data_IF_986200556254
#
_entry.id   IF_986200556254
#
_cell.length_a   1.000
_cell.length_b   1.000
_cell.length_c   1.000
_cell.angle_alpha   90.00
_cell.angle_beta   90.00
_cell.angle_gamma   90.00
#
_symmetry.space_group_name_H-M   'P 1'
#
loop_
_entity.id
_entity.type
_entity.pdbx_description
1 polymer ?
#
# COMPACT_ATOMS: atom_id res chain seq x y z
N UNK A 1 -2.15 -3.28 87.23
CA UNK A 1 -2.67 -2.01 87.39
C UNK A 1 -3.00 -1.71 88.67
N UNK A 2 -2.30 -0.33 89.12
CA UNK A 2 -2.89 0.13 90.57
C UNK A 2 -4.27 -0.28 90.34
N UNK A 3 -5.18 -0.81 92.02
CA UNK A 3 -6.84 -0.65 92.01
C UNK A 3 -7.57 0.53 91.23
N UNK A 4 -6.79 1.72 92.73
CA UNK A 4 -6.98 2.77 92.75
C UNK A 4 -5.64 3.72 91.84
N UNK A 5 -5.96 4.67 90.78
CA UNK A 5 -5.04 5.97 90.40
C UNK A 5 -5.08 6.75 91.01
N UNK A 6 -3.20 7.53 90.85
CA UNK A 6 -3.06 8.52 91.58
C UNK A 6 -3.97 10.02 91.35
N UNK A 7 -4.58 9.39 89.90
CA UNK A 7 -5.57 11.42 90.18
C UNK A 7 -6.57 10.82 90.60
N UNK A 8 -7.11 9.76 90.65
CA UNK A 8 -8.53 9.11 91.46
C UNK A 8 -8.56 9.35 92.92
N UNK A 9 -7.33 9.27 93.66
CA UNK A 9 -6.92 9.08 94.71
C UNK A 9 -6.61 10.05 94.92
N UNK A 10 -6.50 11.61 94.51
CA UNK A 10 -6.26 12.78 94.70
C UNK A 10 -7.82 13.20 95.08
N UNK A 11 -8.56 13.23 93.93
CA UNK A 11 -10.22 13.80 93.88
C UNK A 11 -10.67 13.62 95.30
N UNK A 12 -10.70 11.78 95.43
CA UNK A 12 -10.89 11.32 97.02
C UNK A 12 -10.53 11.90 98.10
N UNK A 13 -9.55 11.78 98.28
CA UNK A 13 -8.43 12.61 99.47
C UNK A 13 -8.88 13.84 99.55
N UNK A 14 -9.17 14.85 98.52
CA UNK A 14 -9.58 16.51 98.71
C UNK A 14 -10.95 16.49 99.14
N UNK A 15 -12.00 15.27 98.88
CA UNK A 15 -13.36 15.45 99.35
C UNK A 15 -13.09 14.99 100.69
N UNK A 16 -12.47 14.32 101.00
CA UNK A 16 -12.34 13.72 102.78
C UNK A 16 -12.07 14.89 103.50
N UNK A 17 -11.13 15.62 102.89
CA UNK A 17 -10.45 16.68 104.06
C UNK A 17 -11.31 17.75 103.85
N UNK A 18 -12.78 17.43 102.62
CA UNK A 18 -13.68 18.87 102.78
C UNK A 18 -14.40 18.72 104.14
N UNK A 19 -14.79 17.27 104.25
CA UNK A 19 -15.95 16.94 104.98
C UNK A 19 -15.39 17.07 106.92
N UNK A 20 -13.59 17.31 107.24
CA UNK A 20 -13.74 16.97 107.96
C UNK A 20 -13.78 17.96 108.91
N UNK A 21 -14.55 18.46 110.05
CA UNK A 21 -14.58 19.78 110.83
C UNK A 21 -14.48 20.13 112.26
N UNK A 22 -13.65 18.93 112.77
CA UNK A 22 -13.12 19.17 114.18
C UNK A 22 -11.86 18.23 114.59
N UNK A 23 -11.60 18.18 115.95
CA UNK A 23 -10.32 17.27 115.95
C UNK A 23 -10.98 15.56 116.52
N UNK A 24 -12.25 15.62 116.57
CA UNK A 24 -13.01 14.08 116.80
C UNK A 24 -13.03 13.75 115.61
N UNK A 25 -13.31 14.27 114.47
CA UNK A 25 -13.43 13.71 112.93
C UNK A 25 -12.10 13.40 112.55
N UNK A 26 -10.87 13.66 113.13
CA UNK A 26 -9.97 13.43 112.61
C UNK A 26 -9.35 11.72 111.90
N UNK A 27 -9.85 11.05 113.64
CA UNK A 27 -10.01 9.36 113.44
C UNK A 27 -10.65 9.29 112.30
N UNK A 28 -11.58 9.33 111.85
CA UNK A 28 -12.23 8.82 110.77
C UNK A 28 -11.52 9.34 109.31
N UNK A 29 -11.25 10.49 109.18
CA UNK A 29 -10.06 10.65 107.88
C UNK A 29 -9.22 9.74 107.69
N UNK A 30 -8.83 9.21 109.09
CA UNK A 30 -7.08 8.54 108.54
C UNK A 30 -8.08 7.34 108.58
N UNK A 31 -9.27 6.55 108.62
CA UNK A 31 -9.56 5.45 108.34
C UNK A 31 -9.37 5.36 106.89
N UNK A 32 -9.99 6.11 106.81
CA UNK A 32 -10.82 6.54 104.65
C UNK A 32 -9.71 6.59 103.76
N UNK A 33 -8.34 7.21 104.53
CA UNK A 33 -7.66 7.69 103.55
C UNK A 33 -6.39 6.39 103.81
N UNK A 34 -6.47 5.41 104.84
CA UNK A 34 -5.87 4.14 104.71
C UNK A 34 -6.19 2.80 103.84
N UNK A 35 -7.32 2.89 103.87
CA UNK A 35 -8.39 2.39 102.89
C UNK A 35 -7.79 2.68 101.46
N UNK A 36 -8.22 3.60 100.98
CA UNK A 36 -7.92 4.83 99.72
C UNK A 36 -6.47 4.16 99.38
N UNK A 37 -5.26 4.33 100.04
CA UNK A 37 -4.12 4.53 100.46
C UNK A 37 -3.68 2.60 99.80
N UNK A 38 -4.58 1.94 100.85
CA UNK A 38 -4.54 0.46 100.35
C UNK A 38 -4.48 0.01 98.76
N UNK A 39 -5.53 0.41 98.61
CA UNK A 39 -5.58 -0.03 96.95
C UNK A 39 -4.71 0.84 96.04
N UNK A 40 -4.46 2.06 96.61
CA UNK A 40 -3.38 2.61 95.74
C UNK A 40 -2.15 1.50 95.02
N UNK A 41 -1.92 0.68 96.46
CA UNK A 41 -0.96 -0.36 96.78
C UNK A 41 -1.19 -1.52 96.35
N UNK A 42 -2.19 -1.56 95.66
CA UNK A 42 -2.72 -3.23 95.58
C UNK A 42 -3.00 -3.05 93.98
N UNK A 43 -2.71 -4.20 93.06
CA UNK A 43 -2.74 -4.57 91.79
C UNK A 43 -3.99 -5.50 92.09
N UNK A 44 -4.80 -5.17 90.61
CA UNK A 44 -5.93 -5.24 90.61
C UNK A 44 -7.20 -4.70 89.37
N UNK A 45 -8.33 -5.43 89.56
CA UNK A 45 -9.02 -4.45 88.18
C UNK A 45 -9.52 -2.98 89.33
N UNK A 46 -9.43 -2.15 88.13
CA UNK A 46 -9.65 -0.15 88.80
C UNK A 46 -10.77 -0.68 89.41
N UNK A 47 -10.90 -0.11 91.00
CA UNK A 47 -12.52 0.00 91.48
C UNK A 47 -13.52 0.86 91.08
N UNK A 48 -14.26 0.22 90.65
CA UNK A 48 -15.71 0.59 90.47
C UNK A 48 -16.30 1.42 91.59
N UNK A 49 -17.37 2.43 90.86
CA UNK A 49 -18.00 3.50 91.62
C UNK A 49 -18.96 2.80 92.20
N UNK A 50 -19.75 1.05 92.67
CA UNK A 50 -19.71 0.97 93.88
C UNK A 50 -18.72 0.22 94.95
N UNK A 51 -17.49 0.20 94.57
CA UNK A 51 -16.53 -0.85 95.55
C UNK A 51 -15.99 0.83 95.96
N UNK A 52 -16.00 1.82 95.03
CA UNK A 52 -15.12 3.00 95.94
C UNK A 52 -16.73 3.46 97.26
N UNK A 53 -18.08 3.58 96.93
CA UNK A 53 -18.77 4.00 97.82
C UNK A 53 -19.05 3.14 98.80
N UNK A 54 -18.95 1.64 98.42
CA UNK A 54 -18.85 1.02 100.01
C UNK A 54 -18.01 1.32 100.74
N UNK A 55 -17.06 1.72 100.60
CA UNK A 55 -15.46 1.80 101.53
C UNK A 55 -15.29 3.10 102.09
N UNK A 56 -16.33 3.89 101.74
CA UNK A 56 -16.30 5.73 102.27
C UNK A 56 -17.61 5.91 102.95
N UNK A 57 -18.59 5.08 102.29
CA UNK A 57 -20.30 5.37 102.97
C UNK A 57 -20.66 4.97 104.74
N UNK A 58 -19.68 3.53 104.69
CA UNK A 58 -19.89 3.95 106.37
C UNK A 58 -18.77 4.81 107.42
N UNK A 59 -18.02 5.86 106.61
CA UNK A 59 -17.00 6.22 107.56
C UNK A 59 -17.89 7.77 107.54
N UNK A 60 -18.22 7.95 105.90
CA UNK A 60 -18.89 9.25 106.16
C UNK A 60 -20.33 9.28 104.66
N UNK A 61 -21.19 9.07 105.26
CA UNK A 61 -22.58 9.01 105.36
C UNK A 61 -22.78 10.05 103.98
N UNK A 62 -22.41 11.14 104.51
CA UNK A 62 -22.56 12.51 103.63
C UNK A 62 -21.55 12.60 102.71
N UNK A 63 -21.02 11.68 102.35
CA UNK A 63 -20.14 11.76 101.10
C UNK A 63 -20.24 12.47 99.48
N UNK A 64 -20.05 13.15 98.67
CA UNK A 64 -20.88 13.62 97.54
C UNK A 64 -20.48 12.12 96.59
N UNK A 65 -21.50 11.88 95.99
CA UNK A 65 -21.88 11.15 94.91
C UNK A 65 -21.34 11.53 93.50
N UNK A 66 -21.32 12.34 93.14
CA UNK A 66 -20.64 12.81 92.07
C UNK A 66 -19.26 12.87 91.98
N UNK A 67 -18.61 13.14 93.16
CA UNK A 67 -17.09 12.86 93.49
C UNK A 67 -16.91 11.46 93.04
N UNK A 68 -17.32 10.35 93.98
CA UNK A 68 -17.38 9.09 93.71
C UNK A 68 -17.34 8.31 91.83
N UNK A 69 -18.69 9.14 91.19
CA UNK A 69 -18.67 9.14 90.14
C UNK A 69 -17.55 9.24 88.90
N UNK A 70 -16.97 10.73 89.54
CA UNK A 70 -15.93 11.33 88.85
C UNK A 70 -14.63 10.22 88.74
N UNK A 71 -14.35 9.77 90.13
CA UNK A 71 -13.23 9.44 90.45
C UNK A 71 -13.15 7.86 89.68
N UNK A 72 -14.73 6.93 89.99
CA UNK A 72 -14.48 5.93 89.79
C UNK A 72 -14.15 6.09 87.74
N UNK A 73 -14.36 7.10 87.16
CA UNK A 73 -14.69 6.94 85.67
C UNK A 73 -13.07 7.33 85.19
N UNK A 74 -12.32 8.29 86.28
CA UNK A 74 -10.91 8.47 85.51
C UNK A 74 -10.24 7.68 86.46
N UNK A 75 -10.32 6.62 87.21
CA UNK A 75 -9.94 5.13 87.16
C UNK A 75 -9.82 4.25 86.66
N UNK A 76 -10.47 4.26 85.34
CA UNK A 76 -10.92 3.30 84.51
C UNK A 76 -9.74 3.26 82.78
N UNK A 77 -9.33 4.85 82.75
CA UNK A 77 -8.34 5.15 82.00
C UNK A 77 -9.47 5.05 80.63
N UNK A 78 -9.19 5.62 79.79
CA UNK A 78 -9.08 5.02 77.82
C UNK A 78 -8.80 3.56 77.57
N UNK A 79 -9.46 3.09 77.16
CA UNK A 79 -9.04 1.66 76.63
C UNK A 79 -8.21 1.41 75.24
N UNK A 80 -7.51 0.44 75.27
CA UNK A 80 -6.59 0.34 73.63
C UNK A 80 -7.76 1.07 72.40
N UNK A 81 -8.94 0.83 72.06
CA UNK A 81 -9.62 0.93 71.25
C UNK A 81 -9.89 2.10 70.93
N UNK A 82 -9.48 3.45 72.11
CA UNK A 82 -9.75 4.57 71.79
C UNK A 82 -8.40 4.71 71.29
N UNK A 83 -7.14 4.32 71.47
CA UNK A 83 -5.99 4.85 70.85
C UNK A 83 -5.97 4.28 69.51
N UNK A 84 -6.82 3.04 68.71
CA UNK A 84 -6.37 3.31 67.63
C UNK A 84 -7.38 4.09 66.68
N UNK A 85 -8.64 4.18 67.24
CA UNK A 85 -8.91 4.96 66.38
C UNK A 85 -8.63 6.60 66.27
N UNK A 86 -7.62 6.98 67.39
CA UNK A 86 -7.01 8.01 67.39
C UNK A 86 -5.58 8.15 66.51
N UNK A 87 -5.04 7.14 66.04
CA UNK A 87 -4.30 6.78 65.10
C UNK A 87 -4.56 6.61 63.93
N UNK A 88 -5.28 5.94 63.44
CA UNK A 88 -6.39 5.61 62.30
C UNK A 88 -7.28 6.97 61.67
N UNK A 89 -7.23 8.13 62.59
CA UNK A 89 -8.14 9.10 62.57
C UNK A 89 -6.64 10.25 62.06
N UNK A 90 -6.02 9.87 62.71
CA UNK A 90 -4.83 10.92 62.43
C UNK A 90 -4.21 10.79 60.68
N UNK A 91 -3.80 9.67 60.72
CA UNK A 91 -3.33 8.87 59.41
C UNK A 91 -4.24 9.13 58.27
N UNK A 92 -5.29 8.92 58.42
CA UNK A 92 -6.70 9.13 57.32
C UNK A 92 -6.50 10.85 57.20
N UNK A 93 -6.38 11.71 58.17
CA UNK A 93 -6.16 12.76 58.20
C UNK A 93 -5.26 13.27 57.19
N UNK A 94 -4.11 12.65 57.42
CA UNK A 94 -2.63 13.11 56.78
C UNK A 94 -2.72 12.26 55.20
N UNK A 95 -3.13 11.51 54.96
CA UNK A 95 -3.22 10.97 53.99
C UNK A 95 -4.25 12.01 52.90
N UNK A 96 -5.51 12.23 53.30
CA UNK A 96 -6.60 13.35 52.81
C UNK A 96 -5.52 14.16 52.34
N UNK A 97 -4.49 15.10 53.35
CA UNK A 97 -4.14 16.47 53.20
C UNK A 97 -2.99 16.06 52.02
N UNK A 98 -2.52 15.03 51.92
CA UNK A 98 -1.35 14.51 51.11
C UNK A 98 -2.20 14.66 49.62
N UNK A 99 -3.00 13.80 49.57
CA UNK A 99 -3.75 14.17 48.28
C UNK A 99 -3.75 15.63 48.09
N UNK A 100 -5.07 16.25 48.87
CA UNK A 100 -5.20 17.52 48.29
C UNK A 100 -4.23 18.14 48.09
N UNK A 101 -3.60 18.32 48.47
CA UNK A 101 -1.84 19.19 48.13
C UNK A 101 -1.16 18.90 47.02
N UNK A 102 -1.14 17.34 46.23
CA UNK A 102 -0.78 16.82 45.39
C UNK A 102 -1.60 17.07 44.48
N UNK A 103 -2.81 17.79 44.26
CA UNK A 103 -4.33 17.88 43.62
C UNK A 103 -3.53 18.70 41.88
N UNK A 104 -3.65 18.75 40.77
CA UNK A 104 -2.89 19.03 39.59
C UNK A 104 -3.39 20.37 39.70
N UNK A 105 -3.28 21.17 40.42
CA UNK A 105 -4.25 22.82 40.84
C UNK A 105 -3.07 23.71 40.73
N UNK A 106 -2.76 25.21 39.86
CA UNK A 106 -1.41 25.83 40.26
C UNK A 106 -1.87 26.41 41.25
N UNK A 107 -3.13 27.10 41.68
CA UNK A 107 -3.23 28.02 42.94
C UNK A 107 -3.23 26.97 44.08
N UNK A 108 -2.83 25.53 44.22
CA UNK A 108 -2.64 24.69 45.59
C UNK A 108 -1.38 24.90 45.38
N UNK A 109 -0.58 24.05 44.37
CA UNK A 109 0.76 23.71 44.04
C UNK A 109 1.70 24.74 44.24
N UNK A 110 1.64 26.36 43.72
CA UNK A 110 2.11 26.89 43.54
C UNK A 110 2.87 27.82 45.02
N UNK A 111 2.29 27.58 46.01
CA UNK A 111 2.38 28.02 47.47
C UNK A 111 3.17 26.94 47.94
N UNK A 112 2.51 25.19 48.27
CA UNK A 112 3.01 24.56 48.22
C UNK A 112 4.59 24.21 48.03
N UNK A 113 4.99 24.31 46.46
CA UNK A 113 6.09 24.59 46.47
C UNK A 113 7.55 25.20 46.95
N UNK A 114 7.08 26.49 46.81
CA UNK A 114 7.74 27.32 47.99
C UNK A 114 7.90 27.44 49.48
N UNK A 115 7.03 26.37 50.24
CA UNK A 115 7.00 26.36 51.37
C UNK A 115 7.09 25.05 51.93
N UNK A 116 6.95 23.76 51.23
CA UNK A 116 7.18 23.02 51.41
C UNK A 116 7.70 21.65 50.02
N UNK A 117 8.55 21.68 49.15
CA UNK A 117 8.50 21.05 48.17
C UNK A 117 8.63 19.62 48.23
N UNK A 118 8.87 18.87 49.53
CA UNK A 118 9.50 17.44 49.55
C UNK A 118 7.44 17.10 49.06
N UNK A 119 6.53 17.64 49.63
CA UNK A 119 5.31 16.87 49.52
C UNK A 119 5.19 17.00 48.24
N UNK A 120 5.73 17.52 46.86
CA UNK A 120 5.51 17.43 45.52
C UNK A 120 6.39 16.42 44.79
N UNK A 121 7.64 16.14 45.92
CA UNK A 121 8.83 15.25 45.21
C UNK A 121 7.95 14.16 44.27
N UNK A 122 6.83 13.08 44.88
CA UNK A 122 6.61 12.28 43.69
C UNK A 122 6.07 12.15 42.54
N UNK A 123 5.31 13.25 42.73
CA UNK A 123 4.94 14.28 41.48
C UNK A 123 5.44 14.92 40.40
N UNK A 124 6.92 15.03 40.65
CA UNK A 124 7.85 16.00 39.89
C UNK A 124 9.14 14.41 39.30
N UNK A 125 9.03 13.68 40.03
CA UNK A 125 9.43 12.39 40.08
C UNK A 125 8.79 11.67 38.59
N UNK A 126 7.57 11.57 38.96
CA UNK A 126 6.58 11.21 37.88
C UNK A 126 6.55 12.11 36.21
N UNK A 127 7.00 12.90 36.81
CA UNK A 127 6.92 13.96 35.29
C UNK A 127 8.48 14.02 34.86
N UNK A 128 9.26 14.16 35.99
CA UNK A 128 10.57 13.78 34.94
C UNK A 128 10.90 12.65 34.24
N UNK A 129 9.93 11.06 34.47
CA UNK A 129 10.62 10.40 33.64
C UNK A 129 9.37 10.26 32.26
N UNK A 130 8.01 11.05 32.56
CA UNK A 130 7.73 10.93 31.19
C UNK A 130 8.05 11.69 30.55
N UNK A 131 8.41 12.73 30.67
CA UNK A 131 9.40 14.28 30.18
C UNK A 131 10.76 13.49 29.81
N UNK A 132 11.66 13.22 29.97
CA UNK A 132 12.77 12.54 29.63
C UNK A 132 12.36 10.89 28.72
N UNK A 133 11.53 10.43 28.93
CA UNK A 133 11.30 9.21 28.30
C UNK A 133 10.65 9.77 26.40
N UNK A 134 9.54 10.71 26.69
CA UNK A 134 8.81 11.27 25.24
C UNK A 134 10.22 11.56 24.78
N UNK A 135 11.17 12.82 25.39
CA UNK A 135 12.07 13.43 24.88
C UNK A 135 12.78 12.56 23.58
N UNK A 136 13.18 11.03 24.73
CA UNK A 136 14.42 10.32 23.76
C UNK A 136 12.97 9.76 22.86
N UNK A 137 12.15 9.24 23.15
CA UNK A 137 11.53 8.76 22.05
C UNK A 137 11.27 9.58 20.98
N UNK A 138 11.23 10.78 21.18
CA UNK A 138 11.20 11.74 20.16
C UNK A 138 11.93 11.80 19.18
N UNK A 139 13.46 11.95 20.09
CA UNK A 139 14.92 11.78 18.98
C UNK A 139 14.40 10.27 18.03
N UNK A 140 14.60 9.38 18.80
CA UNK A 140 14.55 7.81 18.40
C UNK A 140 13.23 7.59 16.92
N UNK A 141 12.68 8.62 17.41
CA UNK A 141 10.98 8.61 16.26
C UNK A 141 11.70 9.64 15.06
N UNK A 142 12.13 10.48 15.53
CA UNK A 142 12.50 11.24 14.47
C UNK A 142 13.99 10.45 13.39
N UNK A 143 14.85 10.01 13.89
CA UNK A 143 15.62 8.92 13.23
C UNK A 143 15.18 8.36 12.26
N UNK A 144 13.93 7.23 12.98
CA UNK A 144 13.32 6.24 12.22
C UNK A 144 12.25 6.95 11.00
N UNK A 145 11.49 8.23 11.03
CA UNK A 145 10.90 8.83 10.51
C UNK A 145 11.33 9.62 9.13
N UNK A 146 12.50 10.53 9.96
CA UNK A 146 12.59 11.27 8.67
C UNK A 146 14.49 10.97 8.20
N UNK A 147 14.97 9.29 8.45
CA UNK A 147 15.83 8.86 7.74
C UNK A 147 15.37 7.22 7.62
N UNK A 148 14.09 7.62 7.41
CA UNK A 148 13.58 5.67 6.65
C UNK A 148 14.11 5.49 5.54
N UNK A 149 14.68 4.17 5.80
CA UNK A 149 14.90 3.49 4.76
C UNK A 149 14.40 2.30 3.95
N UNK A 150 13.48 1.74 4.92
CA UNK A 150 12.58 1.08 5.10
C UNK A 150 11.24 0.69 5.59
N UNK A 151 10.03 0.07 5.01
CA UNK A 151 9.02 0.47 5.93
C UNK A 151 8.87 -0.02 7.26
N UNK A 152 9.65 -0.80 7.72
CA UNK A 152 10.13 -1.35 9.31
C UNK A 152 10.44 -0.21 10.10
N UNK A 153 11.21 0.29 9.21
CA UNK A 153 11.76 2.00 10.11
C UNK A 153 10.29 2.97 10.37
N UNK A 154 9.88 3.08 8.92
CA UNK A 154 8.37 3.65 9.38
C UNK A 154 7.30 3.31 10.49
N UNK A 155 7.48 2.06 9.89
CA UNK A 155 6.21 1.04 11.30
C UNK A 155 7.27 1.56 13.10
N UNK A 156 7.82 1.06 13.08
CA UNK A 156 8.89 1.39 14.20
C UNK A 156 8.67 3.07 14.65
N UNK A 157 8.96 3.72 14.14
CA UNK A 157 8.68 5.46 14.14
C UNK A 157 7.36 5.56 14.44
N UNK A 158 6.73 4.86 13.86
CA UNK A 158 4.95 5.64 14.10
C UNK A 158 4.85 4.78 15.58
N UNK A 159 5.31 3.79 15.84
CA UNK A 159 5.40 3.42 17.46
C UNK A 159 5.97 4.23 18.32
N UNK A 160 7.32 4.47 18.04
CA UNK A 160 8.04 5.99 19.12
C UNK A 160 6.89 6.91 19.04
N UNK A 161 6.68 7.60 18.22
CA UNK A 161 5.33 8.90 17.81
C UNK A 161 4.35 8.56 19.03
N UNK A 162 3.82 7.64 18.95
CA UNK A 162 2.60 6.93 19.60
C UNK A 162 2.96 7.01 21.05
N UNK A 163 3.98 6.15 21.74
CA UNK A 163 4.66 5.86 22.97
C UNK A 163 5.58 7.38 23.51
N UNK A 164 5.71 8.09 22.20
CA UNK A 164 6.13 9.90 23.28
C UNK A 164 4.96 10.50 23.06
N UNK A 165 4.24 10.38 22.38
CA UNK A 165 2.86 11.46 22.95
C UNK A 165 2.09 10.55 23.74
N UNK A 166 1.68 9.59 24.39
CA UNK A 166 1.33 8.88 25.24
C UNK A 166 1.69 9.22 26.86
N UNK A 167 3.66 9.82 26.67
CA UNK A 167 4.45 10.29 27.66
C UNK A 167 3.98 11.86 27.91
N UNK A 168 3.99 12.67 26.56
CA UNK A 168 3.71 14.09 26.88
C UNK A 168 2.39 13.93 27.22
N UNK A 169 1.48 13.36 26.69
CA UNK A 169 -0.08 13.64 27.66
C UNK A 169 -0.25 13.68 28.81
N UNK A 170 0.66 12.82 29.62
CA UNK A 170 0.83 12.61 31.18
C UNK A 170 1.18 13.50 31.82
N UNK A 171 2.27 14.52 31.22
CA UNK A 171 2.40 15.82 31.54
C UNK A 171 1.40 16.71 31.60
N UNK A 172 1.17 17.83 32.71
CA UNK A 172 0.36 18.04 33.11
C UNK A 172 -0.08 19.68 33.03
N UNK A 173 -0.92 20.42 31.55
CA UNK A 173 -1.22 21.37 31.28
C UNK A 173 -0.62 22.66 32.50
N UNK A 174 -0.78 22.69 33.32
CA UNK A 174 -0.55 23.80 34.19
C UNK A 174 1.12 23.69 34.64
N UNK A 175 1.89 22.79 34.34
CA UNK A 175 3.47 23.52 34.22
C UNK A 175 3.84 24.27 33.22
N UNK A 176 3.55 24.68 32.02
CA UNK A 176 3.59 25.36 31.09
C UNK A 176 3.54 27.14 31.43
N UNK A 177 3.72 27.53 32.58
CA UNK A 177 4.01 28.98 32.64
C UNK A 177 4.62 29.36 33.75
N UNK A 178 4.78 28.26 35.05
CA UNK A 178 5.66 28.62 36.38
C UNK A 178 6.51 27.25 37.06
N UNK A 179 7.51 27.29 36.86
CA UNK A 179 8.65 26.73 37.32
C UNK A 179 9.03 25.03 37.41
N UNK A 180 10.76 24.39 37.90
CA UNK A 180 11.56 25.58 38.23
C UNK A 180 12.97 25.08 37.02
N UNK A 181 13.83 26.27 37.69
CA UNK A 181 14.87 26.34 36.93
C UNK A 181 15.61 25.65 38.11
N UNK A 182 16.22 23.87 37.77
CA UNK A 182 16.97 23.17 38.49
C UNK A 182 16.80 23.26 40.22
N UNK A 183 16.68 22.57 40.54
CA UNK A 183 16.83 22.64 42.58
C UNK A 183 17.29 21.26 43.00
N UNK A 184 18.00 21.64 43.84
CA UNK A 184 19.61 20.78 44.59
C UNK A 184 19.27 19.96 45.88
N UNK A 185 20.40 18.76 46.04
CA UNK A 185 20.33 18.50 46.92
C UNK A 185 21.70 18.77 47.89
N UNK A 186 22.47 18.59 48.96
CA UNK A 186 23.74 18.80 49.29
C UNK A 186 24.62 17.34 48.55
N UNK A 187 24.01 16.33 47.58
CA UNK A 187 25.09 15.72 46.64
C UNK A 187 24.28 15.36 45.48
N UNK A 188 23.73 16.02 45.05
CA UNK A 188 23.50 16.20 43.55
C UNK A 188 21.67 16.55 43.25
N UNK A 189 21.74 17.03 42.11
CA UNK A 189 20.22 18.15 41.57
C UNK A 189 20.53 18.20 39.83
N UNK A 190 19.46 17.05 39.76
CA UNK A 190 19.06 17.50 38.41
C UNK A 190 17.30 17.79 38.16
N UNK A 191 16.96 19.21 37.73
CA UNK A 191 15.85 19.11 37.04
C UNK A 191 16.01 19.93 36.00
N UNK A 192 15.97 19.85 34.62
CA UNK A 192 16.05 20.70 33.41
C UNK A 192 14.48 20.79 32.50
N UNK A 193 13.32 21.06 32.96
CA UNK A 193 12.41 21.09 31.76
C UNK A 193 12.33 22.25 31.36
N UNK A 194 12.56 22.72 29.91
CA UNK A 194 11.90 24.08 29.65
C UNK A 194 10.96 23.96 28.49
N UNK A 195 9.89 24.76 28.94
CA UNK A 195 8.70 25.06 28.18
C UNK A 195 9.04 24.71 26.33
N UNK A 196 10.10 25.19 26.05
CA UNK A 196 10.88 25.21 24.76
C UNK A 196 10.87 24.03 24.67
N UNK A 197 11.88 23.37 25.37
CA UNK A 197 12.23 21.80 25.01
C UNK A 197 10.52 20.77 24.41
N UNK A 198 9.23 21.26 25.34
CA UNK A 198 8.18 20.71 25.37
C UNK A 198 7.26 21.07 24.23
N UNK A 199 7.33 22.17 24.10
CA UNK A 199 6.97 22.62 22.43
C UNK A 199 6.93 22.64 21.40
N UNK A 200 8.44 22.06 21.62
CA UNK A 200 9.65 21.56 20.21
C UNK A 200 8.87 20.19 20.25
N UNK A 201 8.87 19.40 21.36
CA UNK A 201 8.42 17.43 21.32
C UNK A 201 7.00 17.93 20.90
N UNK A 202 6.19 18.42 21.67
CA UNK A 202 4.84 18.06 20.38
C UNK A 202 4.76 18.66 19.48
N UNK A 203 5.38 19.77 18.99
CA UNK A 203 5.25 20.30 16.98
C UNK A 203 5.89 19.37 16.57
N UNK A 204 7.07 18.70 17.21
CA UNK A 204 8.28 17.24 15.92
C UNK A 204 6.89 16.47 16.56
N UNK A 205 6.31 15.69 16.90
CA UNK A 205 5.57 14.75 17.24
C UNK A 205 4.31 15.06 16.13
N UNK A 206 3.73 16.08 16.43
CA UNK A 206 2.72 16.74 14.96
C UNK A 206 2.93 16.41 13.45
N UNK A 207 4.63 17.24 13.66
CA UNK A 207 5.24 16.48 12.08
C UNK A 207 5.28 15.49 11.45
N UNK A 208 6.00 14.44 12.81
CA UNK A 208 6.36 13.34 12.23
C UNK A 208 4.89 12.47 12.00
N UNK A 209 3.74 12.92 12.84
CA UNK A 209 2.68 12.25 12.78
C UNK A 209 2.02 12.54 10.95
N UNK A 210 2.11 13.98 10.73
CA UNK A 210 1.66 13.81 9.60
C UNK A 210 2.56 13.53 8.60
N UNK A 211 3.99 13.65 8.15
CA UNK A 211 4.67 12.60 7.66
C UNK A 211 4.82 11.33 7.58
N UNK A 212 4.21 10.75 8.43
CA UNK A 212 4.01 8.98 8.71
C UNK A 212 2.82 8.66 8.37
N UNK A 213 1.31 9.48 8.09
CA UNK A 213 0.22 9.48 7.34
C UNK A 213 0.62 9.51 5.85
N UNK A 214 1.41 10.47 5.41
CA UNK A 214 1.72 10.74 4.05
C UNK A 214 2.68 9.39 3.43
N UNK A 215 3.46 8.66 4.42
CA UNK A 215 4.21 7.53 4.06
C UNK A 215 3.28 6.60 3.86
N UNK A 216 2.51 6.31 5.32
CA UNK A 216 2.01 4.52 5.18
C UNK A 216 0.91 5.03 3.79
N UNK A 217 0.05 5.94 3.44
CA UNK A 217 -0.87 6.35 2.02
C UNK A 217 0.25 5.97 0.66
N UNK A 218 1.66 6.55 1.14
CA UNK A 218 2.01 6.54 -0.09
C UNK A 218 2.75 5.16 -0.66
N UNK A 219 3.13 4.36 0.98
CA UNK A 219 3.26 2.48 0.50
C UNK A 219 1.93 1.80 0.40
N UNK A 220 0.87 2.29 0.42
CA UNK A 220 -0.37 1.95 0.64
C UNK A 220 -0.66 1.63 -1.59
N UNK A 221 0.07 3.08 -1.88
CA UNK A 221 -0.43 3.27 -3.44
C UNK A 221 0.88 2.10 -4.17
N UNK A 222 1.85 2.10 -3.72
CA UNK A 222 3.25 1.78 -4.37
C UNK A 222 2.89 -0.40 -4.26
N UNK A 223 2.37 -0.06 -2.88
CA UNK A 223 1.90 -2.00 -3.10
C UNK A 223 0.60 -2.35 -4.33
N UNK A 224 -0.41 -1.19 -4.06
CA UNK A 224 -1.79 -1.73 -4.92
C UNK A 224 -1.04 -1.18 -6.69
N UNK A 225 -0.33 -0.16 -6.89
CA UNK A 225 0.27 -0.27 -8.28
C UNK A 225 1.61 -1.32 -8.79
N UNK A 226 2.30 -1.84 -8.00
CA UNK A 226 2.81 -2.63 -8.05
C UNK A 226 1.73 -4.20 -8.60
N UNK A 227 1.07 -4.34 -7.73
CA UNK A 227 0.32 -5.25 -7.43
C UNK A 227 -0.68 -5.18 -9.33
N UNK A 228 -1.39 -4.22 -9.43
CA UNK A 228 -1.83 -3.99 -10.47
C UNK A 228 -1.16 -4.02 -12.17
N UNK A 229 0.29 -3.46 -11.68
CA UNK A 229 1.04 -3.50 -13.35
C UNK A 229 1.79 -5.69 -13.24
N UNK A 230 1.82 -6.16 -11.96
CA UNK A 230 1.79 -7.43 -12.05
C UNK A 230 0.89 -8.50 -12.82
N UNK A 231 -0.49 -7.86 -12.09
CA UNK A 231 -1.56 -8.63 -12.64
C UNK A 231 -1.76 -8.37 -13.87
N UNK A 232 -1.36 -7.39 -14.14
CA UNK A 232 -1.45 -6.79 -16.12
C UNK A 232 -0.67 -7.54 -16.83
N UNK A 233 0.35 -7.90 -16.18
CA UNK A 233 1.75 -8.60 -17.27
C UNK A 233 1.30 -10.05 -17.38
N UNK A 234 0.69 -10.50 -16.29
CA UNK A 234 0.16 -11.75 -15.97
C UNK A 234 -1.13 -12.25 -17.06
N UNK A 235 -1.94 -11.32 -16.97
CA UNK A 235 -3.44 -11.12 -17.60
C UNK A 235 -2.75 -11.20 -19.60
N UNK A 236 -1.47 -10.00 -19.52
CA UNK A 236 -0.71 -10.37 -20.95
C UNK A 236 -0.40 -11.80 -21.21
N UNK A 237 0.10 -12.73 -20.53
CA UNK A 237 0.37 -13.74 -20.89
C UNK A 237 -0.41 -14.82 -21.07
N UNK A 238 -1.58 -14.74 -20.22
CA UNK A 238 -2.46 -15.56 -20.49
C UNK A 238 -3.81 -15.24 -21.45
N UNK A 239 -3.33 -14.05 -22.13
CA UNK A 239 -4.24 -13.74 -23.26
C UNK A 239 -4.29 -14.50 -24.48
N UNK A 240 -5.09 -15.37 -25.01
CA UNK A 240 -5.44 -15.56 -26.35
C UNK A 240 -5.63 -14.79 -27.25
N UNK A 241 -6.41 -13.66 -27.18
CA UNK A 241 -6.69 -13.33 -28.51
C UNK A 241 -5.67 -11.72 -28.24
N UNK A 242 -5.72 -11.09 -29.54
CA UNK A 242 -4.85 -9.79 -29.48
C UNK A 242 -6.29 -8.31 -28.89
N UNK A 243 -7.11 -8.57 -29.19
CA UNK A 243 -8.23 -7.92 -27.95
C UNK A 243 -7.79 -7.87 -26.85
N UNK A 244 -7.61 -9.06 -26.00
CA UNK A 244 -7.24 -9.45 -24.73
C UNK A 244 -5.68 -9.17 -24.36
N UNK A 245 -4.62 -9.11 -24.93
CA UNK A 245 -3.63 -8.92 -24.68
C UNK A 245 -3.70 -6.87 -24.77
N UNK A 246 -4.75 -5.98 -25.88
CA UNK A 246 -4.88 -4.85 -26.11
C UNK A 246 -5.11 -4.96 -24.36
N UNK A 247 -6.44 -4.92 -23.90
CA UNK A 247 -6.83 -4.60 -22.04
C UNK A 247 -5.79 -4.95 -21.47
N UNK A 248 -4.91 -5.87 -21.72
CA UNK A 248 -4.34 -5.91 -20.76
C UNK A 248 -3.10 -4.61 -20.73
N UNK A 249 -2.61 -4.66 -21.83
CA UNK A 249 -1.46 -3.87 -21.65
C UNK A 249 -2.60 -1.85 -21.39
N UNK A 250 -3.91 -1.51 -21.49
CA UNK A 250 -4.46 -0.50 -21.01
C UNK A 250 -4.25 -0.95 -18.99
N UNK A 251 -4.73 -2.23 -18.96
CA UNK A 251 -4.78 -2.21 -17.01
C UNK A 251 -3.05 -2.17 -16.60
N UNK A 252 -2.04 -2.61 -17.46
CA UNK A 252 -0.84 -2.04 -17.51
C UNK A 252 -0.22 -0.72 -16.97
N UNK A 253 -0.53 -0.11 -17.89
CA UNK A 253 -0.66 1.40 -18.37
C UNK A 253 -1.29 2.16 -17.14
N UNK A 254 -2.56 1.60 -16.93
CA UNK A 254 -3.08 2.43 -15.36
C UNK A 254 -2.32 2.00 -14.35
N UNK A 255 -1.66 0.62 -14.04
CA UNK A 255 -0.94 0.43 -12.64
C UNK A 255 -0.19 1.54 -12.72
N UNK A 256 1.11 1.49 -13.94
CA UNK A 256 2.28 2.41 -13.99
C UNK A 256 1.46 4.13 -13.54
N UNK A 257 0.70 4.13 -14.38
CA UNK A 257 0.02 5.22 -13.53
C UNK A 257 -0.26 5.86 -11.85
N UNK A 258 -0.44 4.95 -11.73
CA UNK A 258 -1.13 4.64 -10.29
C UNK A 258 0.40 4.81 -9.57
N UNK A 259 1.67 4.31 -10.25
CA UNK A 259 3.02 4.61 -9.38
C UNK A 259 3.39 5.62 -9.51
N UNK A 260 3.19 6.51 -10.75
CA UNK A 260 3.23 7.77 -11.14
C UNK A 260 2.86 9.05 -10.15
N UNK A 261 1.72 9.06 -9.39
CA UNK A 261 1.12 9.40 -8.52
C UNK A 261 1.86 9.95 -7.37
N UNK A 262 2.77 8.53 -7.04
CA UNK A 262 3.16 8.40 -5.87
C UNK A 262 4.28 9.76 -5.26
N UNK A 263 4.00 10.60 -4.48
CA UNK A 263 5.50 11.82 -4.01
C UNK A 263 6.02 11.20 -3.66
N UNK A 264 7.61 11.67 -4.53
CA UNK A 264 9.22 11.06 -4.93
C UNK A 264 9.67 11.03 -3.35
N UNK A 265 9.04 12.45 -2.33
CA UNK A 265 9.82 12.84 -1.37
C UNK A 265 9.75 11.48 -0.24
N UNK A 266 8.71 10.81 -0.99
CA UNK A 266 8.21 9.68 0.21
C UNK A 266 9.43 8.40 -0.08
N UNK A 267 9.35 7.36 1.03
CA UNK A 267 9.90 6.07 1.04
C UNK A 267 9.50 5.13 -0.33
N UNK A 268 8.25 5.22 -0.63
CA UNK A 268 7.46 4.60 -1.12
C UNK A 268 7.80 5.01 -2.95
N UNK A 269 7.84 6.53 -2.92
CA UNK A 269 7.72 7.26 -4.19
C UNK A 269 9.54 6.83 -4.75
N UNK A 270 10.23 6.97 -4.13
CA UNK A 270 12.03 6.36 -4.75
C UNK A 270 11.66 4.88 -5.04
N UNK A 271 11.01 3.89 -4.41
CA UNK A 271 10.91 3.04 -4.95
C UNK A 271 10.17 2.45 -5.66
N UNK A 272 9.03 3.41 -6.28
CA UNK A 272 7.99 2.90 -7.30
C UNK A 272 8.89 3.69 -8.27
N UNK A 273 9.91 5.01 -8.67
CA UNK A 273 10.62 5.54 -9.57
C UNK A 273 11.69 4.33 -9.94
N UNK A 274 12.40 3.92 -9.26
CA UNK A 274 13.16 2.78 -9.39
C UNK A 274 12.17 1.12 -10.49
N UNK A 275 11.07 1.40 -9.73
CA UNK A 275 10.62 0.33 -10.70
C UNK A 275 9.81 0.69 -11.98
N UNK A 276 9.34 2.00 -12.02
CA UNK A 276 8.71 2.48 -13.20
C UNK A 276 9.41 2.94 -14.57
N UNK A 277 10.64 2.63 -14.66
CA UNK A 277 11.51 2.78 -15.47
C UNK A 277 11.39 1.27 -16.16
N UNK A 278 11.63 -0.04 -15.46
CA UNK A 278 11.55 -1.55 -15.91
C UNK A 278 10.34 -1.61 -16.61
N UNK A 279 8.95 -1.12 -15.81
CA UNK A 279 7.90 -1.50 -16.19
C UNK A 279 7.62 -0.76 -17.04
N UNK A 280 7.72 0.38 -17.96
CA UNK A 280 8.02 1.36 -19.08
C UNK A 280 8.57 0.50 -20.14
N UNK A 281 9.50 0.49 -19.76
CA UNK A 281 10.39 -0.08 -20.88
C UNK A 281 9.61 -2.02 -21.52
N UNK A 282 8.74 -2.35 -20.36
CA UNK A 282 8.51 -3.56 -20.97
C UNK A 282 7.30 -3.57 -21.56
N UNK A 283 6.56 -2.37 -21.08
CA UNK A 283 5.22 -2.04 -22.00
C UNK A 283 5.38 -1.78 -23.22
N UNK A 284 6.49 -0.99 -23.22
CA UNK A 284 6.73 -0.03 -24.04
C UNK A 284 7.45 -1.39 -25.69
N UNK A 285 8.41 -2.51 -25.48
CA UNK A 285 8.26 -3.94 -25.91
C UNK A 285 7.22 -4.54 -26.13
N UNK A 286 6.39 -4.97 -25.45
CA UNK A 286 5.36 -5.74 -25.43
C UNK A 286 4.23 -4.92 -27.11
N UNK A 287 4.01 -4.20 -26.51
CA UNK A 287 2.83 -3.05 -27.73
C UNK A 287 3.62 -2.73 -28.75
N UNK A 288 4.84 -2.38 -28.97
CA UNK A 288 5.46 -2.27 -30.11
C UNK A 288 5.51 -3.79 -30.73
N UNK A 289 5.63 -5.19 -30.19
CA UNK A 289 5.12 -6.35 -30.82
C UNK A 289 4.01 -6.56 -30.82
N UNK A 290 2.94 -6.04 -30.50
CA UNK A 290 1.35 -6.19 -31.13
C UNK A 290 0.94 -5.26 -31.80
N UNK A 291 1.50 -4.23 -32.11
CA UNK A 291 1.34 -2.91 -33.20
C UNK A 291 1.67 -3.75 -34.17
N UNK A 292 3.34 -4.21 -34.41
CA UNK A 292 3.62 -5.10 -35.32
C UNK A 292 2.87 -6.15 -36.23
N UNK A 293 2.40 -7.07 -35.22
CA UNK A 293 1.76 -7.98 -35.49
C UNK A 293 0.48 -7.81 -36.29
N UNK A 294 -0.38 -6.76 -35.40
CA UNK A 294 -1.58 -6.44 -35.88
C UNK A 294 -1.52 -5.90 -37.00
N UNK A 295 -0.15 -5.53 -37.79
CA UNK A 295 -0.05 -4.55 -39.13
C UNK A 295 0.38 -5.78 -40.37
N UNK A 296 1.56 -6.49 -39.53
CA UNK A 296 1.36 -7.66 -40.43
C UNK A 296 0.39 -8.62 -40.66
N UNK A 297 -0.51 -8.96 -39.84
CA UNK A 297 -1.78 -9.45 -40.08
C UNK A 297 -2.26 -9.33 -41.40
N UNK A 298 -2.84 -7.56 -40.93
CA UNK A 298 -3.71 -6.98 -42.32
C UNK A 298 -2.91 -6.89 -43.05
N UNK A 299 -1.54 -6.67 -43.60
CA UNK A 299 -0.89 -6.83 -44.84
C UNK A 299 -0.81 -8.62 -45.58
N UNK A 300 -0.88 -9.28 -44.44
CA UNK A 300 -0.92 -11.05 -45.57
C UNK A 300 -2.49 -11.08 -45.56
N UNK A 301 -3.09 -10.51 -44.51
CA UNK A 301 -4.98 -10.75 -45.04
C UNK A 301 -4.99 -10.12 -46.54
N UNK A 302 -4.72 -8.76 -46.68
CA UNK A 302 -5.22 -8.21 -47.97
C UNK A 302 -4.39 -8.89 -49.03
N UNK A 303 -3.14 -9.60 -48.91
CA UNK A 303 -2.07 -10.17 -50.03
C UNK A 303 -3.02 -11.25 -50.04
N UNK A 304 -3.76 -11.81 -49.48
CA UNK A 304 -4.60 -13.37 -49.61
C UNK A 304 -5.60 -13.29 -50.39
N UNK A 305 -6.58 -11.99 -49.93
CA UNK A 305 -7.60 -11.51 -51.03
C UNK A 305 -7.31 -10.97 -52.60
N UNK A 306 -6.18 -10.52 -52.57
CA UNK A 306 -5.57 -10.09 -54.15
C UNK A 306 -5.22 -11.54 -54.57
N UNK A 307 -4.64 -12.48 -53.94
CA UNK A 307 -4.25 -13.66 -54.83
C UNK A 307 -5.08 -14.80 -54.96
N UNK A 308 -6.44 -14.51 -53.84
CA UNK A 308 -7.75 -15.34 -54.07
C UNK A 308 -7.97 -15.07 -55.65
N UNK A 309 -8.97 -13.51 -55.81
CA UNK A 309 -9.17 -12.91 -56.95
C UNK A 309 -7.83 -13.36 -57.92
N UNK A 310 -6.69 -13.40 -58.12
CA UNK A 310 -6.13 -13.87 -58.76
C UNK A 310 -5.84 -15.41 -59.65
N UNK A 311 -6.05 -16.35 -58.47
CA UNK A 311 -5.94 -17.96 -58.72
C UNK A 311 -8.13 -17.81 -58.96
N UNK A 312 -8.87 -16.97 -58.68
CA UNK A 312 -10.17 -17.33 -58.96
C UNK A 312 -10.39 -17.29 -60.81
N UNK A 313 -9.73 -15.73 -61.02
CA UNK A 313 -9.71 -14.95 -62.39
C UNK A 313 -9.07 -16.36 -63.37
N UNK A 314 -7.62 -16.73 -62.83
CA UNK A 314 -6.97 -18.01 -63.64
C UNK A 314 -7.57 -19.32 -63.89
N UNK A 315 -9.02 -19.69 -63.15
CA UNK A 315 -9.67 -21.00 -63.58
C UNK A 315 -10.55 -20.62 -64.82
N UNK A 316 -10.41 -21.64 -65.59
CA UNK A 316 -10.98 -21.93 -67.14
C UNK A 316 -10.55 -21.28 -68.10
N UNK A 317 -8.44 -21.57 -68.24
CA UNK A 317 -8.04 -21.35 -69.18
C UNK A 317 -8.34 -21.45 -70.94
N UNK A 318 -8.27 -21.17 -71.81
CA UNK A 318 -7.22 -20.26 -72.22
C UNK A 318 -8.43 -18.52 -71.93
N UNK A 319 -7.23 -17.57 -72.03
CA UNK A 319 -7.77 -16.00 -72.12
C UNK A 319 -6.76 -15.29 -72.79
N UNK A 320 -7.31 -14.14 -73.27
CA UNK A 320 -6.66 -12.97 -74.13
C UNK A 320 -5.56 -12.51 -73.09
N UNK A 321 -4.42 -11.93 -74.08
CA UNK A 321 -3.43 -11.33 -73.11
C UNK A 321 -4.10 -10.36 -71.97
N UNK A 322 -4.80 -9.48 -72.41
CA UNK A 322 -5.35 -8.49 -70.92
C UNK A 322 -5.74 -9.54 -70.21
N UNK A 323 -6.68 -10.56 -70.46
CA UNK A 323 -6.57 -11.02 -68.90
C UNK A 323 -5.39 -11.61 -68.31
N UNK A 324 -4.92 -12.21 -69.08
CA UNK A 324 -3.39 -12.83 -68.61
C UNK A 324 -2.83 -11.62 -67.74
N UNK A 325 -2.30 -10.21 -68.10
CA UNK A 325 -2.34 -9.16 -67.87
C UNK A 325 -2.55 -8.72 -66.06
N UNK A 326 -4.57 -8.82 -66.73
CA UNK A 326 -4.82 -8.41 -65.02
C UNK A 326 -4.58 -9.68 -64.14
N UNK A 327 -4.70 -10.75 -64.41
CA UNK A 327 -4.00 -11.86 -62.99
C UNK A 327 -3.01 -11.38 -62.83
N UNK A 328 -1.83 -11.54 -63.11
CA UNK A 328 -0.05 -10.97 -62.95
C UNK A 328 -0.06 -9.88 -62.47
N UNK A 329 -1.34 -8.53 -62.71
CA UNK A 329 -0.89 -7.60 -62.11
C UNK A 329 -1.98 -7.52 -60.25
N UNK A 330 -2.66 -8.85 -60.30
CA UNK A 330 -3.51 -9.33 -59.28
C UNK A 330 -2.51 -9.68 -58.30
N UNK A 331 -1.63 -10.43 -58.70
CA UNK A 331 -0.19 -11.97 -58.21
C UNK A 331 0.67 -10.74 -57.85
N UNK A 332 0.73 -9.20 -58.45
CA UNK A 332 2.19 -8.61 -58.23
C UNK A 332 1.58 -7.58 -57.11
N UNK A 333 0.35 -7.35 -57.34
CA UNK A 333 -0.18 -6.54 -55.96
C UNK A 333 -0.32 -7.00 -54.48
N UNK A 334 -0.60 -8.43 -54.56
CA UNK A 334 -0.53 -9.46 -53.48
C UNK A 334 0.83 -9.29 -52.93
N UNK A 335 2.17 -9.54 -53.73
CA UNK A 335 3.33 -9.61 -53.12
C UNK A 335 3.85 -8.22 -52.93
N UNK A 336 3.26 -7.27 -53.45
CA UNK A 336 3.52 -5.65 -53.44
C UNK A 336 3.51 -5.17 -51.97
N UNK A 337 2.37 -5.83 -51.48
CA UNK A 337 1.78 -5.69 -49.89
C UNK A 337 2.83 -7.23 -48.90
N UNK A 338 2.95 -8.34 -49.35
CA UNK A 338 3.81 -9.09 -48.71
C UNK A 338 5.41 -8.40 -48.17
N UNK A 339 6.04 -7.59 -49.19
CA UNK A 339 6.92 -6.85 -48.84
C UNK A 339 6.92 -5.60 -48.03
N UNK A 340 6.17 -5.18 -47.54
CA UNK A 340 5.68 -4.17 -46.54
C UNK A 340 6.05 -4.26 -45.48
N UNK A 341 5.86 -5.87 -45.36
CA UNK A 341 5.97 -6.19 -44.07
C UNK A 341 7.45 -6.18 -43.38
N UNK A 342 7.68 -5.35 -42.05
CA UNK A 342 9.00 -5.24 -41.89
C UNK A 342 9.37 -6.31 -41.02
N UNK A 343 11.10 -6.20 -40.98
CA UNK A 343 11.51 -7.80 -41.02
C UNK A 343 11.25 -7.84 -39.25
N UNK A 344 11.35 -6.69 -38.56
CA UNK A 344 10.79 -6.56 -37.12
C UNK A 344 9.64 -7.35 -37.09
N UNK A 345 8.21 -7.56 -37.53
CA UNK A 345 7.38 -7.76 -37.28
C UNK A 345 7.08 -9.04 -36.91
N UNK A 346 6.51 -9.75 -35.88
CA UNK A 346 6.38 -10.78 -35.57
C UNK A 346 5.87 -12.16 -36.69
N UNK A 347 5.19 -11.45 -37.62
CA UNK A 347 4.75 -11.88 -38.93
C UNK A 347 5.13 -11.71 -40.08
N UNK A 348 6.46 -11.70 -40.05
CA UNK A 348 7.89 -11.37 -41.32
C UNK A 348 7.70 -12.73 -41.56
N UNK A 349 8.23 -13.46 -40.76
CA UNK A 349 8.74 -15.57 -41.29
C UNK A 349 7.16 -16.25 -42.34
N UNK A 350 6.14 -15.77 -41.74
CA UNK A 350 5.13 -16.12 -42.65
C UNK A 350 4.77 -15.52 -43.94
N UNK A 351 5.01 -13.66 -43.98
CA UNK A 351 4.95 -13.02 -45.33
C UNK A 351 6.11 -13.54 -46.09
N UNK A 352 6.86 -13.64 -45.90
CA UNK A 352 8.12 -14.27 -46.80
C UNK A 352 7.44 -15.45 -47.16
N UNK A 353 7.25 -16.21 -46.26
CA UNK A 353 6.65 -17.96 -46.86
C UNK A 353 5.27 -17.82 -48.28
N UNK A 354 4.53 -16.91 -47.62
CA UNK A 354 3.99 -16.75 -48.62
C UNK A 354 4.56 -15.87 -50.22
N UNK A 355 5.35 -14.80 -49.54
CA UNK A 355 5.87 -14.14 -50.28
C UNK A 355 6.50 -15.02 -51.87
N UNK A 356 7.28 -16.32 -51.13
CA UNK A 356 7.74 -17.26 -52.60
C UNK A 356 6.87 -18.28 -53.34
N UNK A 357 5.64 -18.41 -52.41
CA UNK A 357 4.31 -18.62 -53.21
C UNK A 357 3.86 -17.96 -54.08
N UNK A 358 3.91 -16.80 -54.24
CA UNK A 358 2.91 -16.07 -54.58
C UNK A 358 3.87 -16.01 -56.01
N UNK A 359 5.39 -15.36 -55.81
CA UNK A 359 6.30 -14.96 -57.27
C UNK A 359 6.19 -16.51 -57.87
N UNK A 360 6.33 -17.47 -57.50
CA UNK A 360 5.97 -18.69 -58.22
C UNK A 360 5.10 -18.51 -58.65
N UNK A 361 3.92 -18.14 -58.46
CA UNK A 361 2.29 -18.27 -58.91
C UNK A 361 2.25 -17.11 -60.32
N UNK A 362 3.13 -16.05 -60.17
CA UNK A 362 3.81 -14.77 -60.87
C UNK A 362 4.00 -15.57 -62.08
N UNK A 363 5.32 -15.98 -62.10
CA UNK A 363 6.49 -16.36 -63.41
C UNK A 363 5.23 -17.02 -64.04
N UNK A 364 4.38 -18.37 -63.34
CA UNK A 364 3.73 -19.20 -64.35
C UNK A 364 2.38 -18.20 -64.93
N UNK A 365 1.76 -17.07 -64.43
CA UNK A 365 0.95 -16.48 -65.42
C UNK A 365 1.53 -15.62 -66.55
N UNK A 366 2.95 -15.04 -65.67
CA UNK A 366 3.96 -14.28 -67.11
C UNK A 366 4.19 -15.13 -68.24
N UNK A 367 4.74 -16.47 -67.48
CA UNK A 367 4.91 -17.38 -68.79
C UNK A 367 3.69 -17.42 -69.92
N UNK A 368 2.68 -17.71 -69.56
CA UNK A 368 1.33 -17.86 -69.81
C UNK A 368 1.11 -16.59 -70.82
N UNK A 369 0.75 -15.39 -69.97
CA UNK A 369 0.84 -14.22 -71.09
C UNK A 369 1.84 -14.07 -72.06
N UNK A 370 3.45 -14.65 -72.16
CA UNK A 370 3.75 -14.32 -73.32
C UNK A 370 3.93 -15.79 -74.35
N UNK A 371 2.97 -16.44 -74.05
CA UNK A 371 2.95 -17.89 -74.68
C UNK A 371 1.50 -17.16 -75.71
N UNK A 372 0.85 -16.97 -75.01
CA UNK A 372 -0.55 -16.14 -75.65
C UNK A 372 -0.23 -15.05 -76.48
N UNK A 373 0.67 -14.23 -76.75
CA UNK A 373 1.31 -13.01 -77.24
C UNK A 373 1.49 -13.79 -78.15
N UNK A 374 2.67 -14.37 -78.66
CA UNK A 374 3.10 -14.92 -79.44
C UNK A 374 2.66 -15.79 -80.15
N UNK A 375 1.80 -16.58 -79.69
CA UNK A 375 0.68 -17.39 -80.75
C UNK A 375 -0.22 -16.49 -81.60
N UNK A 376 -1.00 -15.61 -80.90
CA UNK A 376 -1.71 -14.20 -82.04
C UNK A 376 -0.75 -13.61 -82.33
N UNK A 377 0.57 -13.01 -82.55
CA UNK A 377 1.48 -12.48 -83.55
C UNK A 377 1.62 -13.51 -84.52
N UNK A 378 1.77 -15.16 -84.53
CA UNK A 378 2.14 -15.65 -85.17
C UNK A 378 1.12 -16.22 -86.08
N UNK A 379 -0.32 -16.09 -85.51
CA UNK A 379 -1.45 -16.29 -86.23
C UNK A 379 -1.95 -14.84 -87.12
N UNK A 380 -1.64 -13.98 -86.70
CA UNK A 380 -1.49 -12.37 -87.31
C UNK A 380 -0.86 -12.38 -88.75
N UNK A 381 0.26 -12.96 -88.00
CA UNK A 381 1.62 -13.08 -89.43
C UNK A 381 1.01 -13.89 -90.82
N UNK A 382 0.71 -15.15 -90.34
CA UNK A 382 -0.11 -16.08 -91.33
C UNK A 382 -1.16 -15.57 -91.57
N UNK A 383 -2.00 -14.95 -91.22
CA UNK A 383 -3.18 -14.70 -92.01
C UNK A 383 -3.04 -13.38 -92.96
N UNK A 384 -2.12 -12.37 -92.80
CA UNK A 384 -1.79 -11.30 -93.74
C UNK A 384 -0.67 -12.13 -94.27
N UNK A 385 0.03 -12.61 -94.57
CA UNK A 385 0.50 -13.55 -95.65
C UNK A 385 -0.34 -14.09 -96.60
N UNK A 386 -1.38 -15.11 -95.93
CA UNK A 386 -2.34 -15.49 -96.64
C UNK A 386 -3.28 -14.69 -97.55
N UNK A 387 -3.57 -13.43 -96.27
CA UNK A 387 -4.34 -12.35 -97.63
C UNK A 387 -3.48 -12.11 -98.47
N UNK A 388 -2.48 -11.67 -98.48
CA UNK A 388 -1.42 -10.94 -99.33
C UNK A 388 -0.97 -12.24 -100.55
N UNK A 389 -0.69 -12.73 -100.13
CA UNK A 389 -0.87 -14.45 -101.29
C UNK A 389 -2.19 -14.61 -102.11
N UNK A 390 -3.32 -14.51 -101.66
CA UNK A 390 -4.44 -14.49 -102.37
C UNK A 390 -4.80 -13.37 -103.03
N UNK A 391 -4.66 -12.33 -103.17
CA UNK A 391 -4.31 -11.36 -103.38
C UNK A 391 -3.41 -11.49 -105.09
N UNK A 392 -2.08 -11.98 -104.76
CA UNK A 392 -0.78 -12.37 -105.87
C UNK A 392 -1.45 -13.07 -106.95
N UNK A 393 -1.90 -13.62 -106.26
CA UNK A 393 -2.32 -14.80 -107.37
C UNK A 393 -3.54 -15.15 -108.16
N UNK A 394 -4.48 -13.84 -107.60
CA UNK A 394 -5.69 -12.94 -108.43
C UNK A 394 -5.27 -12.49 -109.26
N UNK A 395 -3.87 -11.72 -109.16
CA UNK A 395 -3.46 -10.32 -110.13
C UNK A 395 -2.20 -11.36 -110.97
N UNK A 396 -2.55 -13.08 -111.45
CA UNK A 396 -1.64 -13.42 -111.86
C UNK A 396 0.33 -13.23 -111.85
N UNK A 397 0.64 -13.33 -110.55
CA UNK A 397 1.60 -12.66 -110.85
C UNK A 397 2.81 -13.65 -110.02
N UNK A 398 2.54 -14.91 -110.08
CA UNK A 398 3.27 -15.99 -109.14
C UNK A 398 3.24 -17.06 -110.08
N UNK A 399 4.31 -18.23 -109.98
CA UNK A 399 4.71 -19.40 -110.73
C UNK A 399 4.06 -20.59 -109.75
N UNK A 400 3.93 -21.56 -109.70
CA UNK A 400 4.19 -22.74 -108.94
C UNK A 400 4.55 -23.23 -107.64
N UNK A 401 6.17 -22.63 -107.97
CA UNK A 401 7.09 -23.06 -107.02
C UNK A 401 7.14 -22.14 -106.20
N UNK A 402 7.07 -20.82 -106.66
CA UNK A 402 6.60 -19.56 -105.84
C UNK A 402 5.46 -19.97 -104.57
N UNK A 403 4.53 -20.41 -105.36
CA UNK A 403 3.24 -19.97 -104.54
C UNK A 403 3.38 -21.32 -103.56
N UNK A 404 4.06 -22.72 -103.76
CA UNK A 404 4.28 -23.73 -102.53
C UNK A 404 5.16 -23.04 -101.33
N UNK A 405 6.27 -22.13 -102.11
CA UNK A 405 6.88 -21.75 -100.95
C UNK A 405 6.06 -20.94 -99.91
N UNK A 406 5.47 -20.04 -100.48
CA UNK A 406 4.50 -19.41 -99.59
C UNK A 406 3.74 -19.69 -98.23
N UNK A 407 2.88 -20.71 -99.13
CA UNK A 407 2.27 -21.63 -98.44
C UNK A 407 3.12 -22.06 -97.63
N UNK A 408 3.98 -22.87 -97.69
CA UNK A 408 5.10 -23.49 -96.74
C UNK A 408 5.25 -22.27 -95.82
N UNK A 409 5.66 -21.24 -96.11
CA UNK A 409 5.97 -19.97 -94.76
C UNK A 409 4.54 -19.88 -94.14
N UNK A 410 3.76 -19.51 -94.66
CA UNK A 410 1.95 -19.39 -94.22
C UNK A 410 1.90 -20.83 -93.12
N UNK A 411 2.76 -22.25 -92.94
CA UNK A 411 2.43 -23.26 -92.49
C UNK A 411 3.48 -22.86 -91.26
N UNK A 412 4.29 -22.61 -91.45
CA UNK A 412 6.07 -22.11 -90.71
C UNK A 412 5.10 -21.04 -89.24
N UNK A 413 5.00 -20.05 -89.61
CA UNK A 413 3.83 -19.18 -89.21
C UNK A 413 3.50 -19.88 -87.94
N UNK A 414 2.15 -20.92 -88.45
CA UNK A 414 0.77 -21.28 -87.86
C UNK A 414 1.31 -22.21 -87.04
N UNK A 415 2.80 -23.29 -87.29
CA UNK A 415 3.42 -24.69 -86.56
C UNK A 415 4.06 -23.45 -85.34
N UNK A 416 4.04 -22.45 -84.88
CA UNK A 416 4.38 -21.39 -83.95
C UNK A 416 3.37 -21.19 -82.87
N UNK A 417 2.17 -21.76 -83.94
CA UNK A 417 1.13 -21.15 -82.36
C UNK A 417 0.73 -22.62 -82.09
N UNK A 418 1.23 -22.36 -80.14
CA UNK A 418 1.71 -22.94 -78.77
C UNK A 418 0.11 -23.59 -78.92
N UNK A 419 0.11 -24.91 -78.03
CA UNK A 419 -1.34 -25.83 -77.18
C UNK A 419 -1.68 -24.54 -75.85
N UNK A 420 -2.92 -24.40 -76.25
CA UNK A 420 -3.88 -23.74 -74.91
C UNK A 420 -3.75 -22.14 -75.04
N UNK A 421 -3.90 -21.74 -76.22
CA UNK A 421 -3.89 -20.33 -76.34
C UNK A 421 -5.06 -20.27 -76.73
N UNK A 422 -5.73 -19.06 -76.58
CA UNK A 422 -7.45 -18.35 -77.58
C UNK A 422 -7.12 -18.70 -79.07
N UNK A 423 -6.60 -18.80 -80.10
CA UNK A 423 -5.43 -19.07 -81.22
C UNK A 423 -6.15 -19.97 -81.80
N UNK A 424 -5.45 -21.06 -80.93
CA UNK A 424 -5.02 -22.58 -81.22
C UNK A 424 -6.09 -23.12 -82.25
N UNK A 425 -7.17 -23.17 -81.65
CA UNK A 425 -8.19 -23.80 -82.32
C UNK A 425 -8.12 -23.40 -84.25
N UNK A 426 -8.29 -21.94 -84.23
CA UNK A 426 -8.06 -20.68 -85.30
C UNK A 426 -6.84 -21.21 -86.37
N UNK A 427 -5.80 -21.39 -85.20
CA UNK A 427 -4.73 -22.01 -86.07
C UNK A 427 -4.91 -23.33 -87.06
N UNK A 428 -5.34 -23.84 -86.14
CA UNK A 428 -5.57 -25.30 -86.90
C UNK A 428 -6.42 -25.68 -87.77
N UNK A 429 -7.76 -25.02 -88.12
CA UNK A 429 -8.21 -24.71 -89.21
C UNK A 429 -7.75 -24.03 -90.25
N UNK A 430 -6.96 -22.51 -90.26
CA UNK A 430 -5.67 -22.53 -90.96
C UNK A 430 -5.29 -23.39 -91.56
N UNK A 431 -4.29 -24.00 -90.79
CA UNK A 431 -3.35 -25.34 -91.09
C UNK A 431 -4.10 -26.32 -92.31
N UNK A 432 -5.50 -26.15 -91.46
CA UNK A 432 -6.04 -27.49 -92.71
C UNK A 432 -6.31 -26.93 -94.07
N UNK A 433 -6.91 -25.81 -93.70
CA UNK A 433 -7.18 -25.14 -95.16
C UNK A 433 -5.22 -24.70 -96.10
N UNK A 434 -4.74 -24.62 -95.35
CA UNK A 434 -3.39 -24.45 -96.35
C UNK A 434 -2.93 -25.98 -97.00
N UNK A 435 -2.99 -26.35 -96.04
CA UNK A 435 -2.64 -27.98 -96.55
C UNK A 435 -3.26 -28.51 -97.65
N UNK A 436 -4.81 -28.10 -97.42
CA UNK A 436 -5.11 -28.78 -98.72
C UNK A 436 -5.30 -27.92 -100.12
N UNK A 437 -4.88 -26.93 -99.96
CA UNK A 437 -4.44 -25.86 -101.16
C UNK A 437 -3.00 -26.58 -101.71
N UNK A 438 -2.19 -26.98 -100.87
CA UNK A 438 -0.76 -27.33 -101.14
C UNK A 438 -0.54 -28.61 -102.00
N UNK A 439 -1.86 -29.30 -101.58
CA UNK A 439 -2.24 -31.11 -101.94
C UNK A 439 -2.98 -30.59 -103.29
N UNK A 440 -3.45 -29.81 -103.65
CA UNK A 440 -3.71 -29.19 -105.28
C UNK A 440 -2.52 -28.99 -106.12
N UNK A 441 -1.70 -28.78 -106.00
CA UNK A 441 -0.26 -27.56 -106.43
C UNK A 441 0.29 -29.33 -107.07
N UNK A 442 0.75 -30.25 -105.99
CA UNK A 442 1.18 -31.37 -106.22
C UNK A 442 0.54 -32.70 -107.85
N UNK A 443 -0.60 -32.57 -107.33
CA UNK A 443 -1.83 -33.13 -108.00
C UNK A 443 -2.08 -32.45 -109.57
#
# INVERSE_FOLDING_TARGET
MRRLNDSAYEMLTAEVKRLVKGPLEEVRKDIVLRRLTKFCLQEGTPLTYAELKAEIEDVFPEFDDKVLKKAARVNRGLGILGRIKTVAISTAVAAGSLWLVNLPYPMIRWPVSRVAPILLLPSFMSMDHNYRQAISLVQQADQLVNQATSAQDIELGAERVQQSQKHLDRLPVWFLGYYPQAYCSWISCTWRFTYDEFEIARKDIGRMEAQLFQEQNALDGLDAGIDAVEAAQQQYEDATSPSEKTDATVAWQAGIDTLNEIPPETLAGRIAQSKLKAYRRDLEEVTGTLAGGNRAATLIQAAKEFAWTASTEAQDAPFPPEVWQRIAGLWQQAIDRLEQVPVEDSGYTEAQRILAEYQNKLGVVEARLIQEQRSQAALESAQFKNVSLTARVEQTQLNTAQYASELQSILNDLGKVEEGTTVYESAQQLIQAIQARLQQIDS
#
